data_IF_262269848104
#
_entry.id   IF_262269848104
#
_cell.length_a   1.000
_cell.length_b   1.000
_cell.length_c   1.000
_cell.angle_alpha   90.00
_cell.angle_beta   90.00
_cell.angle_gamma   90.00
#
_symmetry.space_group_name_H-M   'P 1'
#
loop_
_entity.id
_entity.type
_entity.pdbx_description
1 polymer ?
#
# COMPACT_ATOMS: atom_id res chain seq x y z
N UNK A 1 15.53 6.05 -12.65
CA UNK A 1 14.37 5.17 -12.75
C UNK A 1 13.48 6.03 -13.19
N UNK A 2 13.39 5.14 -14.47
CA UNK A 2 11.96 5.52 -15.24
C UNK A 2 10.82 5.89 -14.04
N UNK A 3 9.96 7.13 -14.90
CA UNK A 3 8.89 7.37 -14.02
C UNK A 3 8.10 5.96 -14.15
N UNK A 4 7.80 5.68 -12.60
CA UNK A 4 7.26 4.66 -12.22
C UNK A 4 5.37 5.24 -12.87
N UNK A 5 4.84 4.56 -13.06
CA UNK A 5 2.91 4.66 -13.63
C UNK A 5 2.00 4.24 -12.25
N UNK A 6 1.37 4.79 -12.24
CA UNK A 6 0.41 4.37 -11.00
C UNK A 6 -0.27 2.95 -10.79
N UNK A 7 0.18 1.83 -11.75
CA UNK A 7 0.02 0.75 -11.71
C UNK A 7 1.21 0.19 -10.47
N UNK A 8 2.33 0.31 -11.04
CA UNK A 8 3.52 0.16 -10.74
C UNK A 8 3.37 0.18 -9.15
N UNK A 9 2.93 1.60 -8.81
CA UNK A 9 2.75 1.97 -7.55
C UNK A 9 2.30 1.45 -6.63
N UNK A 10 0.59 1.09 -7.20
CA UNK A 10 -0.20 0.61 -6.57
C UNK A 10 -0.34 -1.18 -6.57
N UNK A 11 0.77 -1.69 -7.67
CA UNK A 11 1.58 -3.30 -7.40
C UNK A 11 2.55 -2.93 -6.28
N UNK A 12 3.45 -1.98 -6.09
CA UNK A 12 4.44 -2.54 -4.53
C UNK A 12 3.76 -2.42 -3.26
N UNK A 13 2.36 -1.40 -3.42
CA UNK A 13 1.75 -1.30 -2.45
C UNK A 13 1.12 -2.16 -2.14
N UNK A 14 0.40 -3.33 -2.70
CA UNK A 14 -0.11 -4.50 -2.58
C UNK A 14 0.62 -5.68 -2.52
N UNK A 15 2.11 -5.53 -2.36
CA UNK A 15 2.89 -6.44 -1.65
C UNK A 15 3.53 -5.90 -0.42
N UNK A 16 3.72 -4.75 -0.11
CA UNK A 16 4.28 -4.70 1.17
C UNK A 16 2.91 -4.93 2.06
N UNK A 17 1.43 -4.56 1.49
CA UNK A 17 0.83 -4.79 2.49
C UNK A 17 0.66 -6.92 2.49
N UNK A 18 0.36 -7.64 1.80
CA UNK A 18 0.69 -8.78 1.38
C UNK A 18 1.94 -9.73 2.45
N UNK A 19 2.79 -9.22 2.88
CA UNK A 19 3.27 -9.25 4.15
C UNK A 19 3.11 -8.81 5.84
N UNK A 20 1.95 -7.87 5.55
CA UNK A 20 1.52 -7.39 6.96
C UNK A 20 2.73 -6.11 7.11
N UNK A 21 3.78 -5.64 6.37
CA UNK A 21 4.84 -4.50 6.61
C UNK A 21 3.96 -3.60 5.85
N UNK A 22 2.84 -2.77 7.01
CA UNK A 22 2.38 -1.24 7.01
C UNK A 22 3.13 -0.21 7.50
N UNK A 23 4.50 -0.69 7.50
CA UNK A 23 5.80 0.51 7.85
C UNK A 23 5.90 1.73 6.36
N UNK A 24 6.76 0.40 5.81
CA UNK A 24 6.84 0.43 4.66
C UNK A 24 5.87 0.65 3.65
N UNK A 25 4.52 -0.03 3.51
CA UNK A 25 3.34 0.49 3.14
C UNK A 25 2.99 2.11 2.69
N UNK A 26 2.92 2.44 3.85
CA UNK A 26 2.64 4.05 4.39
C UNK A 26 3.83 5.09 3.70
N UNK A 27 5.39 4.76 4.20
CA UNK A 27 6.11 5.53 3.80
C UNK A 27 6.22 5.18 2.10
N UNK A 28 5.88 4.09 1.10
CA UNK A 28 5.70 4.46 -0.31
C UNK A 28 4.86 4.73 -0.87
N UNK A 29 3.96 5.06 0.11
CA UNK A 29 2.29 5.88 -0.36
C UNK A 29 2.56 6.74 0.10
N UNK A 30 3.09 7.69 1.07
CA UNK A 30 3.66 9.31 1.25
C UNK A 30 4.92 9.71 -0.25
N UNK A 31 5.20 8.62 -1.11
CA UNK A 31 6.06 9.26 -1.89
C UNK A 31 5.64 9.11 -3.13
N UNK A 32 4.40 8.51 -2.94
CA UNK A 32 3.36 8.22 -4.48
C UNK A 32 3.22 9.89 -5.48
N UNK A 33 3.30 10.04 -6.53
CA UNK A 33 3.80 11.47 -6.92
C UNK A 33 1.77 11.99 -7.43
N UNK A 34 0.79 10.97 -7.34
CA UNK A 34 -0.11 11.33 -7.79
C UNK A 34 -0.84 9.85 -7.08
N UNK A 35 -2.29 9.82 -6.61
CA UNK A 35 -2.76 8.57 -5.86
C UNK A 35 -4.26 8.78 -6.44
N UNK A 36 -4.61 7.36 -6.67
CA UNK A 36 -6.35 7.12 -7.26
C UNK A 36 -7.02 6.68 -6.01
N UNK A 37 -8.01 6.38 -6.25
CA UNK A 37 -9.07 5.35 -5.27
C UNK A 37 -8.61 4.30 -5.05
N UNK A 38 -7.85 3.56 -6.49
CA UNK A 38 -7.19 2.37 -5.60
C UNK A 38 -6.06 2.39 -4.74
N UNK A 39 -5.42 3.56 -5.26
CA UNK A 39 -4.53 3.82 -3.84
C UNK A 39 -5.05 3.95 -2.53
N UNK A 40 -5.72 4.83 -2.32
CA UNK A 40 -6.53 4.52 -1.23
C UNK A 40 -7.19 3.48 -0.59
N UNK A 41 -8.06 2.97 -1.69
CA UNK A 41 -8.68 1.45 -1.20
C UNK A 41 -7.53 0.47 -0.69
N UNK A 42 -6.43 0.62 -1.21
CA UNK A 42 -4.93 -0.47 -0.46
C UNK A 42 -4.67 -0.09 0.33
N UNK A 43 -4.69 0.97 1.28
CA UNK A 43 -3.98 1.35 2.76
C UNK A 43 -4.95 1.07 3.41
N UNK A 44 -6.72 1.70 3.52
CA UNK A 44 -7.56 1.04 3.99
C UNK A 44 -7.78 -0.40 3.86
N UNK A 45 -7.43 -1.21 3.36
CA UNK A 45 -7.41 -3.03 3.56
C UNK A 45 -6.11 -3.48 4.00
N UNK A 46 -5.44 -2.89 3.92
CA UNK A 46 -3.94 -3.30 4.79
C UNK A 46 -4.12 -2.71 6.15
N UNK A 47 -4.69 -2.05 6.66
CA UNK A 47 -5.07 -1.15 8.02
C UNK A 47 -5.93 -2.66 8.50
N UNK A 48 -7.25 -2.85 7.61
CA UNK A 48 -8.13 -3.74 8.03
C UNK A 48 -7.46 -5.14 8.47
N UNK A 49 -6.44 -5.64 7.63
CA UNK A 49 -5.60 -6.86 7.54
C UNK A 49 -5.25 -7.02 8.89
N UNK A 50 -4.12 -5.85 8.94
CA UNK A 50 -3.69 -5.86 10.20
C UNK A 50 -4.43 -5.95 11.41
N UNK A 51 -5.11 -5.56 11.24
CA UNK A 51 -5.74 -5.57 12.74
C UNK A 51 -6.81 -6.93 12.79
N UNK A 52 -6.82 -7.73 11.90
CA UNK A 52 -7.62 -9.06 11.61
C UNK A 52 -7.21 -9.79 12.06
N UNK A 53 -5.39 -9.87 12.06
CA UNK A 53 -4.30 -10.62 12.04
C UNK A 53 -3.98 -10.66 13.98
N UNK A 54 -3.80 -9.28 14.44
CA UNK A 54 -4.08 -9.41 15.61
C UNK A 54 -5.00 -9.63 16.77
N UNK A 55 -5.90 -10.28 15.78
CA UNK A 55 -7.39 -10.98 16.57
C UNK A 55 -7.88 -12.02 16.62
N UNK A 56 -6.44 -13.36 15.97
CA UNK A 56 -6.11 -14.37 16.26
C UNK A 56 -5.22 -15.16 17.38
#
# INVERSE_FOLDING_TARGET
MPRRDIVAWNSMLTGFISIGDMENTFDLFTRMPHRNVFSWNLMLRGYIQQNDINTA
#
